data_IF_234862268329
#
_entry.id   IF_234862268329
#
_cell.length_a   1.000
_cell.length_b   1.000
_cell.length_c   1.000
_cell.angle_alpha   90.00
_cell.angle_beta   90.00
_cell.angle_gamma   90.00
#
_symmetry.space_group_name_H-M   'P 1'
#
loop_
_entity.id
_entity.type
_entity.pdbx_description
1 polymer ?
#
# COMPACT_ATOMS: atom_id res chain seq x y z
N UNK A 1 14.21 -59.64 -18.10
CA UNK A 1 14.24 -58.27 -17.30
C UNK A 1 13.92 -57.34 -18.45
N UNK A 2 12.83 -56.93 -17.78
CA UNK A 2 12.12 -55.36 -18.35
C UNK A 2 12.43 -54.48 -17.09
N UNK A 3 13.72 -53.40 -17.67
CA UNK A 3 13.67 -52.53 -16.38
C UNK A 3 12.89 -51.75 -16.96
N UNK A 4 11.82 -51.25 -15.71
CA UNK A 4 10.90 -49.36 -15.58
C UNK A 4 11.83 -48.53 -15.16
N UNK A 5 12.36 -48.24 -16.44
CA UNK A 5 13.03 -46.49 -15.83
C UNK A 5 11.83 -45.59 -15.61
N UNK A 6 11.72 -45.54 -14.08
CA UNK A 6 10.57 -44.39 -13.38
C UNK A 6 11.56 -43.21 -13.86
N UNK A 7 10.78 -42.58 -14.74
CA UNK A 7 11.27 -41.27 -14.62
C UNK A 7 10.78 -40.16 -13.18
N UNK A 8 11.33 -39.72 -12.39
CA UNK A 8 11.23 -39.05 -11.54
C UNK A 8 10.62 -37.96 -12.07
N UNK A 9 9.53 -37.54 -12.49
CA UNK A 9 8.51 -36.08 -12.81
C UNK A 9 8.98 -35.02 -11.73
N UNK A 10 10.61 -34.30 -11.69
CA UNK A 10 10.90 -33.37 -10.83
C UNK A 10 9.48 -32.07 -10.80
N UNK A 11 8.55 -32.09 -10.65
CA UNK A 11 7.62 -30.79 -10.61
C UNK A 11 8.15 -30.03 -9.81
N UNK A 12 8.22 -28.72 -10.02
CA UNK A 12 9.07 -27.83 -9.57
C UNK A 12 8.18 -27.19 -8.91
N UNK A 13 8.14 -27.12 -7.73
CA UNK A 13 7.22 -26.66 -6.25
C UNK A 13 7.47 -25.63 -6.14
N UNK A 14 7.31 -24.41 -7.85
CA UNK A 14 7.01 -23.22 -6.64
C UNK A 14 5.41 -22.74 -6.27
N UNK A 15 5.80 -21.93 -5.20
CA UNK A 15 4.98 -21.25 -4.17
C UNK A 15 3.73 -20.54 -4.87
N UNK A 16 2.83 -20.73 -5.29
CA UNK A 16 1.57 -19.86 -6.26
C UNK A 16 1.69 -17.98 -5.69
N UNK A 17 2.23 -17.49 -6.10
CA UNK A 17 2.01 -15.96 -5.95
C UNK A 17 1.41 -15.40 -7.47
N UNK A 18 0.79 -15.99 -8.07
CA UNK A 18 0.01 -15.77 -9.24
C UNK A 18 -1.05 -14.91 -8.62
N UNK A 19 -1.29 -13.85 -8.58
CA UNK A 19 -2.35 -13.04 -8.03
C UNK A 19 -3.65 -12.48 -9.27
N UNK A 20 -2.54 -12.79 -10.33
CA UNK A 20 -3.20 -12.15 -11.45
C UNK A 20 -4.67 -13.50 -12.08
N UNK A 21 -4.32 -14.56 -11.27
CA UNK A 21 -5.36 -14.93 -11.87
C UNK A 21 -6.64 -15.24 -11.02
N UNK A 22 -7.40 -15.68 -12.34
CA UNK A 22 -9.01 -15.53 -11.73
C UNK A 22 -8.92 -16.33 -10.53
N UNK A 23 -10.21 -16.23 -9.64
CA UNK A 23 -10.94 -14.93 -9.76
C UNK A 23 -9.97 -13.80 -9.05
N UNK A 24 -9.04 -13.79 -8.41
CA UNK A 24 -8.50 -12.18 -7.47
C UNK A 24 -8.11 -11.45 -9.07
N UNK A 25 -7.32 -11.37 -9.85
CA UNK A 25 -7.35 -10.50 -10.45
C UNK A 25 -6.48 -9.66 -10.07
N UNK A 26 -5.39 -9.11 -9.29
CA UNK A 26 -5.80 -8.64 -8.32
C UNK A 26 -5.00 -7.47 -8.82
N UNK A 27 -4.46 -7.11 -9.79
CA UNK A 27 -3.88 -5.88 -10.49
C UNK A 27 -5.28 -5.04 -11.11
N UNK A 28 -5.81 -6.07 -11.62
CA UNK A 28 -7.18 -5.29 -12.60
C UNK A 28 -8.24 -5.64 -12.10
N UNK A 29 -9.48 -6.22 -11.07
CA UNK A 29 -10.19 -6.05 -10.81
C UNK A 29 -10.29 -4.72 -9.67
N UNK A 30 -11.64 -4.44 -10.15
CA UNK A 30 -11.72 -2.81 -9.60
C UNK A 30 -11.63 -3.26 -7.83
N UNK A 31 -11.69 -1.98 -6.84
CA UNK A 31 -11.92 -2.14 -5.60
C UNK A 31 -12.37 -1.23 -5.41
N UNK A 32 -13.58 -1.16 -4.09
CA UNK A 32 -14.26 -0.47 -3.21
C UNK A 32 -13.74 -0.06 -2.02
N UNK A 33 -12.26 0.19 -1.63
CA UNK A 33 -12.46 0.21 -0.57
C UNK A 33 -11.94 2.26 -0.60
N UNK A 34 -11.53 2.50 1.14
CA UNK A 34 -11.38 3.79 1.00
C UNK A 34 -10.30 4.88 0.84
N UNK A 35 -9.78 4.25 0.29
CA UNK A 35 -8.42 4.76 -0.07
C UNK A 35 -9.10 5.62 -2.07
N UNK A 36 -9.64 3.98 -2.46
CA UNK A 36 -9.94 4.03 -4.28
C UNK A 36 -11.56 5.15 -3.91
N UNK A 37 -12.08 5.17 -2.95
CA UNK A 37 -13.53 6.24 -2.38
C UNK A 37 -12.78 7.50 -2.49
N UNK A 38 -11.63 7.78 -1.62
CA UNK A 38 -10.82 9.00 -1.75
C UNK A 38 -10.08 9.26 -2.79
N UNK A 39 -9.83 8.65 -3.48
CA UNK A 39 -9.43 8.83 -5.10
C UNK A 39 -10.54 9.62 -5.95
N UNK A 40 -12.07 8.62 -5.65
CA UNK A 40 -12.71 9.22 -6.26
C UNK A 40 -13.40 10.28 -6.05
N UNK A 41 -13.48 10.79 -4.86
CA UNK A 41 -14.08 12.78 -4.29
C UNK A 41 -12.95 13.53 -4.64
N UNK A 42 -11.73 13.45 -4.81
CA UNK A 42 -10.25 14.22 -5.28
C UNK A 42 -10.94 14.86 -6.43
N UNK A 43 -10.96 13.67 -7.26
CA UNK A 43 -10.92 13.64 -8.93
C UNK A 43 -12.51 14.49 -8.97
N UNK A 44 -13.51 14.32 -8.42
CA UNK A 44 -14.57 14.64 -8.47
C UNK A 44 -14.83 16.19 -7.41
N UNK A 45 -13.52 16.79 -7.01
CA UNK A 45 -13.24 17.67 -6.12
C UNK A 45 -14.07 18.08 -4.73
N UNK A 46 -14.97 16.54 -4.43
CA UNK A 46 -15.33 17.03 -3.46
C UNK A 46 -14.64 16.96 -2.16
N UNK A 47 -13.13 16.50 -2.27
CA UNK A 47 -12.29 16.80 -0.97
C UNK A 47 -10.95 17.34 -1.29
N UNK A 48 -10.12 17.57 -0.65
CA UNK A 48 -8.62 18.31 -1.31
C UNK A 48 -7.97 17.69 -0.20
N UNK A 49 -6.51 17.46 -0.14
CA UNK A 49 -5.46 17.24 0.79
C UNK A 49 -4.73 18.34 0.52
N UNK A 50 -4.43 18.74 1.42
CA UNK A 50 -3.83 20.06 2.07
C UNK A 50 -2.25 19.48 2.47
N UNK A 51 -1.13 20.28 1.27
CA UNK A 51 -0.06 19.92 1.88
C UNK A 51 0.92 20.87 2.86
N UNK A 52 1.28 20.21 3.75
CA UNK A 52 1.84 21.26 4.63
C UNK A 52 3.59 21.06 4.78
N UNK A 53 4.38 22.16 4.96
CA UNK A 53 6.09 22.19 5.51
C UNK A 53 6.81 21.21 6.05
N UNK A 54 6.01 20.82 6.94
CA UNK A 54 6.40 19.68 7.91
C UNK A 54 6.21 18.57 7.90
N UNK A 55 4.91 17.83 7.33
CA UNK A 55 4.27 16.78 7.56
C UNK A 55 3.51 16.33 5.92
N UNK A 56 3.89 17.22 5.08
CA UNK A 56 3.05 17.12 3.66
C UNK A 56 1.15 16.92 3.71
N UNK A 57 1.08 15.96 2.87
CA UNK A 57 -0.58 15.61 2.60
C UNK A 57 -0.92 14.91 4.39
N UNK A 58 0.04 14.16 5.14
CA UNK A 58 -0.03 13.59 6.30
C UNK A 58 -1.39 13.65 6.82
N UNK A 59 -1.56 14.80 7.94
CA UNK A 59 -2.90 15.78 7.95
C UNK A 59 -4.01 15.28 7.57
N UNK A 60 -3.97 16.40 6.50
CA UNK A 60 -4.98 16.40 5.32
C UNK A 60 -5.66 14.50 5.18
N UNK A 61 -5.00 13.62 4.53
CA UNK A 61 -5.07 12.16 4.21
C UNK A 61 -5.47 11.64 5.18
N UNK A 62 -4.72 11.87 7.00
CA UNK A 62 -5.28 11.33 7.61
C UNK A 62 -7.04 11.58 8.26
N UNK A 63 -6.95 12.45 7.83
CA UNK A 63 -8.49 13.42 8.52
C UNK A 63 -9.47 12.62 7.32
N UNK A 64 -8.82 12.66 5.98
CA UNK A 64 -10.38 12.34 4.90
C UNK A 64 -10.11 10.70 5.01
N UNK A 65 -9.31 10.00 5.30
CA UNK A 65 -9.57 8.35 5.83
C UNK A 65 -9.96 8.23 6.99
N UNK A 66 -10.42 8.83 8.19
CA UNK A 66 -10.93 8.96 9.18
C UNK A 66 -10.00 8.27 10.38
N UNK A 67 -8.68 8.10 10.12
CA UNK A 67 -7.72 7.79 10.70
C UNK A 67 -7.30 8.71 12.17
N UNK A 68 -7.18 8.39 13.66
CA UNK A 68 -6.92 8.95 14.58
C UNK A 68 -5.45 9.46 14.64
N UNK A 69 -4.86 10.68 14.98
CA UNK A 69 -3.91 11.02 14.81
C UNK A 69 -3.18 9.91 16.50
N UNK A 70 -3.93 9.67 17.37
CA UNK A 70 -3.33 9.13 18.79
C UNK A 70 -2.86 7.51 18.05
N UNK A 71 -3.61 6.95 16.81
CA UNK A 71 -3.20 5.57 16.34
C UNK A 71 -1.66 5.24 16.46
N UNK A 72 -0.43 6.68 16.66
CA UNK A 72 0.50 6.42 16.01
C UNK A 72 1.35 5.52 16.55
N UNK A 73 2.22 4.99 15.95
CA UNK A 73 3.22 3.85 16.57
C UNK A 73 4.51 4.38 15.55
N UNK A 74 5.84 3.83 16.35
CA UNK A 74 7.07 4.25 15.46
C UNK A 74 7.48 2.73 15.08
N UNK A 75 7.54 2.55 13.75
CA UNK A 75 8.05 0.76 13.13
C UNK A 75 9.79 1.35 12.70
N UNK A 76 10.74 0.54 13.05
CA UNK A 76 12.22 0.89 13.30
C UNK A 76 12.33 -0.52 12.35
N UNK A 77 11.90 -1.58 11.99
CA UNK A 77 12.28 -2.29 10.83
C UNK A 77 12.02 -2.02 8.95
N UNK A 78 13.03 -2.12 8.70
CA UNK A 78 13.42 -2.21 7.29
C UNK A 78 12.08 -2.84 6.81
N UNK A 79 10.72 -3.04 6.77
CA UNK A 79 10.34 -3.91 6.11
C UNK A 79 8.86 -2.49 5.61
N UNK A 80 8.87 -2.30 4.08
CA UNK A 80 8.61 -1.27 3.75
C UNK A 80 9.13 -1.03 2.37
N UNK A 81 8.49 -0.66 1.31
CA UNK A 81 8.66 0.04 -0.10
C UNK A 81 9.81 1.20 0.04
N UNK A 82 9.56 1.42 1.37
CA UNK A 82 10.54 2.84 1.44
C UNK A 82 12.06 2.31 2.71
N UNK A 83 11.78 1.04 2.69
CA UNK A 83 12.74 0.08 3.67
C UNK A 83 14.55 1.18 3.52
N UNK A 84 15.20 1.71 2.53
CA UNK A 84 15.83 2.84 2.25
C UNK A 84 15.98 3.80 3.37
N UNK A 85 14.91 4.40 3.71
CA UNK A 85 14.80 5.77 4.12
C UNK A 85 14.55 5.49 5.99
N UNK A 86 14.33 4.14 6.20
CA UNK A 86 14.25 3.72 7.47
C UNK A 86 15.43 3.68 8.06
N UNK A 87 15.14 4.63 9.51
CA UNK A 87 16.37 4.33 10.06
C UNK A 87 15.70 4.22 11.72
N UNK A 88 16.92 4.09 12.64
CA UNK A 88 16.92 4.85 14.18
C UNK A 88 16.27 5.94 14.09
N UNK A 89 17.40 6.80 13.17
CA UNK A 89 16.98 8.12 13.20
C UNK A 89 15.80 8.78 12.91
N UNK A 90 15.19 7.98 11.94
CA UNK A 90 14.10 8.53 10.95
C UNK A 90 13.21 6.95 10.52
N UNK A 91 12.67 6.97 11.79
CA UNK A 91 11.71 5.35 11.68
C UNK A 91 10.19 5.63 10.62
N UNK A 92 10.06 4.40 10.68
CA UNK A 92 8.10 5.19 9.67
C UNK A 92 7.41 5.19 11.24
N UNK A 93 6.45 6.07 10.89
CA UNK A 93 5.33 6.34 11.42
C UNK A 93 4.23 5.29 10.74
N UNK A 94 3.29 4.62 11.81
CA UNK A 94 2.09 4.33 11.00
C UNK A 94 1.10 5.31 11.81
N UNK A 95 -0.36 4.99 11.31
CA UNK A 95 -1.31 5.41 11.90
C UNK A 95 -2.37 4.68 11.11
N UNK A 96 -3.81 4.18 11.59
CA UNK A 96 -4.38 3.06 11.42
C UNK A 96 -6.04 3.45 12.45
N UNK A 97 -6.58 3.24 11.47
CA UNK A 97 -7.86 2.27 12.11
C UNK A 97 -8.48 1.31 11.41
N UNK A 98 -9.67 0.21 12.01
CA UNK A 98 -10.03 -0.57 11.04
C UNK A 98 -9.67 -0.71 9.54
N UNK A 99 -9.76 0.11 9.26
CA UNK A 99 -9.66 -0.05 7.24
C UNK A 99 -8.76 0.04 6.56
N UNK A 100 -7.83 1.28 7.39
CA UNK A 100 -7.21 1.50 6.37
C UNK A 100 -5.69 1.56 7.53
N UNK A 101 -4.70 1.72 6.66
CA UNK A 101 -3.44 2.53 7.74
C UNK A 101 -2.93 3.21 6.61
N UNK A 102 -1.56 4.44 7.19
CA UNK A 102 -1.07 5.24 6.59
C UNK A 102 0.67 4.98 6.94
N UNK A 103 1.31 4.90 6.08
CA UNK A 103 2.66 4.87 6.50
C UNK A 103 3.19 5.85 6.12
N UNK A 104 4.01 6.81 7.22
CA UNK A 104 4.64 8.01 6.86
C UNK A 104 6.08 8.02 7.75
N UNK A 105 7.05 8.51 6.33
CA UNK A 105 8.65 8.87 7.21
C UNK A 105 9.09 9.47 6.56
N UNK A 106 9.57 10.87 7.89
CA UNK A 106 9.64 12.47 7.59
C UNK A 106 11.31 12.26 6.20
N UNK A 107 9.99 13.61 5.91
CA UNK A 107 10.88 14.15 4.44
C UNK A 107 11.06 12.89 3.33
N UNK A 108 9.98 12.00 3.49
CA UNK A 108 9.97 11.18 2.52
C UNK A 108 8.81 11.67 0.90
N UNK A 109 9.50 10.96 -0.18
CA UNK A 109 8.84 11.74 -1.31
C UNK A 109 7.41 10.31 -1.70
N UNK A 110 7.17 9.77 -0.59
CA UNK A 110 6.05 8.85 -0.60
C UNK A 110 5.37 8.62 0.50
N UNK A 111 4.14 8.56 0.42
CA UNK A 111 3.72 7.89 1.63
C UNK A 111 2.84 6.84 1.26
N UNK A 112 2.80 5.90 2.25
CA UNK A 112 2.18 4.54 1.93
C UNK A 112 0.51 4.36 2.27
N UNK A 113 -0.08 4.01 1.98
CA UNK A 113 -1.49 3.69 2.10
C UNK A 113 -2.16 2.18 2.09
N UNK A 114 -2.39 1.50 2.84
CA UNK A 114 -3.22 0.06 2.74
C UNK A 114 -4.51 0.62 3.31
N UNK A 115 -5.84 0.24 2.59
CA UNK A 115 -7.31 0.00 2.49
C UNK A 115 -7.29 -1.11 2.22
N UNK A 116 -8.48 -1.70 3.04
CA UNK A 116 -9.23 -3.09 3.62
C UNK A 116 -10.58 -3.15 2.05
N UNK A 117 -10.53 -3.88 0.93
CA UNK A 117 -11.57 -4.13 0.20
C UNK A 117 -11.92 -5.06 0.50
N UNK A 118 -13.65 -4.99 0.50
CA UNK A 118 -14.22 -6.35 0.89
C UNK A 118 -14.04 -7.59 -0.01
N UNK A 119 -14.07 -7.27 -1.23
CA UNK A 119 -14.02 -8.55 -2.02
C UNK A 119 -11.72 -9.02 -2.39
N UNK A 120 -11.30 -8.15 -2.29
CA UNK A 120 -10.05 -8.19 -2.39
C UNK A 120 -9.00 -8.27 -0.89
N UNK A 121 -9.50 -7.66 -0.03
CA UNK A 121 -8.93 -7.73 1.85
C UNK A 121 -7.72 -6.54 1.33
N UNK A 122 -6.50 -6.67 1.85
CA UNK A 122 -5.79 -5.78 1.70
C UNK A 122 -4.99 -5.12 0.62
N UNK A 123 -5.16 -3.78 -0.20
CA UNK A 123 -5.20 -3.11 -1.27
C UNK A 123 -3.79 -2.17 -0.66
N UNK A 124 -2.46 -1.99 -1.34
CA UNK A 124 -1.70 -1.20 -1.44
C UNK A 124 -2.05 -0.06 -2.12
N UNK A 125 -1.44 1.14 -1.73
CA UNK A 125 -1.66 2.25 -2.75
C UNK A 125 -0.38 3.49 -2.36
N UNK A 126 -0.06 4.18 -3.05
CA UNK A 126 1.12 5.06 -2.92
C UNK A 126 0.58 6.66 -3.14
N UNK A 127 0.94 7.47 -2.31
CA UNK A 127 0.32 9.23 -2.78
C UNK A 127 1.87 9.89 -2.05
N UNK A 128 2.35 10.53 -3.31
CA UNK A 128 3.34 11.00 -3.99
C UNK A 128 3.14 12.53 -3.61
N UNK A 129 4.21 12.87 -2.22
CA UNK A 129 4.11 14.41 -1.55
C UNK A 129 4.39 15.72 -2.29
N UNK A 130 4.47 15.45 -3.88
CA UNK A 130 4.83 16.38 -4.28
C UNK A 130 4.03 17.91 -4.55
N UNK A 131 4.27 19.31 -4.52
CA UNK A 131 2.92 20.18 -4.58
C UNK A 131 2.88 20.72 -5.77
N UNK A 132 3.37 19.90 -6.60
CA UNK A 132 3.06 20.34 -7.99
C UNK A 132 2.07 19.76 -8.91
N UNK A 133 2.13 18.82 -8.79
CA UNK A 133 1.20 17.87 -9.44
C UNK A 133 -0.30 17.56 -8.72
N UNK A 134 -1.20 17.32 -8.94
CA UNK A 134 -2.07 17.13 -8.19
C UNK A 134 -2.18 15.86 -6.81
N UNK A 135 -2.28 15.58 -5.76
CA UNK A 135 -2.70 14.95 -5.39
C UNK A 135 -3.42 12.82 -5.89
N UNK A 136 -2.63 12.06 -5.94
CA UNK A 136 -3.34 11.09 -6.30
C UNK A 136 -2.78 9.66 -5.88
N UNK A 137 -4.04 8.91 -5.11
CA UNK A 137 -3.73 7.84 -4.68
C UNK A 137 -3.73 6.79 -6.00
N UNK A 138 -2.64 6.10 -5.78
CA UNK A 138 -2.33 5.20 -6.82
C UNK A 138 -1.80 3.75 -6.45
N UNK A 139 -2.88 3.28 -6.72
CA UNK A 139 -2.79 1.19 -6.30
C UNK A 139 -1.42 0.74 -6.53
N UNK A 140 -1.07 0.69 -6.16
CA UNK A 140 0.63 -0.32 -6.07
C UNK A 140 0.62 -1.39 -6.87
N UNK A 141 1.25 -1.86 -8.07
CA UNK A 141 1.26 -2.82 -8.52
C UNK A 141 1.96 -4.08 -8.07
N UNK A 142 2.01 -4.38 -6.62
CA UNK A 142 2.27 -5.62 -5.90
C UNK A 142 3.89 -5.35 -5.67
N UNK A 143 4.44 -4.09 -5.56
CA UNK A 143 6.10 -3.72 -4.62
C UNK A 143 6.06 -3.58 -3.64
N UNK A 144 4.97 -3.49 -2.67
CA UNK A 144 4.61 -3.23 -1.42
C UNK A 144 4.62 -4.74 -1.12
N UNK A 145 3.98 -5.96 -2.02
CA UNK A 145 3.64 -7.37 -1.45
C UNK A 145 5.10 -8.32 -1.79
N UNK A 146 6.42 -7.48 -2.27
CA UNK A 146 8.08 -8.40 -2.46
C UNK A 146 8.51 -8.34 -1.33
N UNK A 147 7.93 -7.88 0.15
CA UNK A 147 8.78 -8.00 1.19
C UNK A 147 9.37 -9.10 1.78
#
# INVERSE_FOLDING_TARGET
>A
MIGFCWWVCSGSVGAQFDLERAPINYETTPVDDPATQLQSRLERKESLLTHTPEHGYLKSLLRELDIPVSSQILVFSKTSLQSARISPRTPRAIYFNDESYVGWIPRSDVMEVMSTDPEQGQVFHTLEQNEIDPPVLRRDQGNCLVC
#
